data_IF_533894231553
#
_entry.id   IF_533894231553
#
_cell.length_a   1.000
_cell.length_b   1.000
_cell.length_c   1.000
_cell.angle_alpha   90.00
_cell.angle_beta   90.00
_cell.angle_gamma   90.00
#
_symmetry.space_group_name_H-M   'P 1'
#
loop_
_entity.id
_entity.type
_entity.pdbx_description
1 polymer ?
#
# COMPACT_ATOMS: atom_id res chain seq x y z
N UNK A 1 63.19 67.99 8.22
CA UNK A 1 61.51 67.55 7.92
C UNK A 1 61.11 67.33 8.96
N UNK A 2 59.86 67.67 9.60
CA UNK A 2 58.97 67.76 10.10
C UNK A 2 57.75 66.32 9.34
N UNK A 3 57.58 65.13 10.44
CA UNK A 3 56.44 64.47 10.55
C UNK A 3 55.79 64.80 11.57
N UNK A 4 54.53 65.12 11.54
CA UNK A 4 53.27 65.34 12.85
C UNK A 4 52.63 64.23 12.67
N UNK A 5 52.27 63.47 13.81
CA UNK A 5 51.85 62.49 14.23
C UNK A 5 50.33 62.68 14.32
N UNK A 6 49.60 62.24 13.28
CA UNK A 6 47.79 61.77 13.19
C UNK A 6 47.34 61.44 14.45
N UNK A 7 46.45 61.84 14.89
CA UNK A 7 45.77 61.07 16.32
C UNK A 7 44.67 60.98 16.18
N UNK A 8 44.29 59.55 16.11
CA UNK A 8 43.08 58.79 15.86
C UNK A 8 42.48 58.65 17.34
N UNK A 9 40.78 59.38 16.88
CA UNK A 9 39.77 59.64 18.03
C UNK A 9 39.24 58.50 17.85
N UNK A 10 39.12 57.23 18.91
CA UNK A 10 38.10 56.49 19.06
C UNK A 10 36.91 56.85 19.53
N UNK A 11 36.13 56.19 19.10
CA UNK A 11 34.72 56.69 19.81
C UNK A 11 34.03 55.13 19.84
N UNK A 12 33.89 55.47 20.90
CA UNK A 12 33.08 53.89 22.02
C UNK A 12 31.55 54.16 21.68
N UNK A 13 31.39 53.76 20.28
CA UNK A 13 29.91 53.23 20.31
C UNK A 13 29.87 52.07 21.19
N UNK A 14 28.66 52.35 22.09
CA UNK A 14 27.77 51.36 22.99
C UNK A 14 26.88 50.32 22.15
N UNK A 15 27.26 49.23 21.73
CA UNK A 15 26.31 48.23 21.00
C UNK A 15 25.08 48.37 22.23
N UNK A 16 23.72 48.37 22.30
CA UNK A 16 22.55 47.71 23.06
C UNK A 16 22.20 46.20 22.44
N UNK A 17 22.97 45.58 23.30
CA UNK A 17 22.38 43.84 23.08
C UNK A 17 20.57 44.10 22.66
N UNK A 18 20.31 43.99 22.49
CA UNK A 18 18.87 42.98 22.55
C UNK A 18 18.56 41.80 22.36
N UNK A 19 18.66 41.50 23.34
CA UNK A 19 18.40 39.85 23.46
C UNK A 19 16.59 39.68 23.24
N UNK A 20 16.65 39.45 22.23
CA UNK A 20 15.29 38.50 21.45
C UNK A 20 14.97 37.19 22.67
N UNK A 21 14.28 37.25 23.60
CA UNK A 21 14.05 35.93 24.26
C UNK A 21 12.98 34.89 23.48
N UNK A 22 13.50 34.84 22.17
CA UNK A 22 13.18 33.52 21.59
C UNK A 22 12.95 32.05 22.46
N UNK A 23 11.71 32.53 23.31
CA UNK A 23 11.45 31.50 24.16
C UNK A 23 10.52 29.87 23.30
N UNK A 24 11.09 28.89 23.68
CA UNK A 24 10.53 27.88 22.61
C UNK A 24 8.56 27.89 22.60
N UNK A 25 8.13 28.02 21.73
CA UNK A 25 6.79 28.20 21.74
C UNK A 25 6.46 26.50 21.65
N UNK A 26 6.18 26.29 22.80
CA UNK A 26 6.00 25.07 23.16
C UNK A 26 3.95 25.28 22.55
N UNK A 27 4.10 24.31 21.26
CA UNK A 27 2.76 24.65 20.56
C UNK A 27 1.96 23.32 21.54
N UNK A 28 1.21 24.02 22.10
CA UNK A 28 -0.03 22.98 23.01
C UNK A 28 -0.11 21.84 22.41
N UNK A 29 -0.07 20.90 22.22
CA UNK A 29 -0.71 19.82 21.46
C UNK A 29 -2.03 19.43 22.32
N UNK A 30 -2.57 20.09 21.47
CA UNK A 30 -4.53 19.38 21.83
C UNK A 30 -4.42 18.44 22.13
N UNK A 31 -4.95 18.30 23.21
CA UNK A 31 -5.47 17.11 23.29
C UNK A 31 -6.33 16.40 22.51
N UNK A 32 -6.67 15.22 21.73
CA UNK A 32 -7.68 14.55 20.95
C UNK A 32 -8.42 14.68 21.74
N UNK A 33 -9.86 15.24 21.40
CA UNK A 33 -11.17 15.58 21.70
C UNK A 33 -11.88 14.51 21.13
N UNK A 34 -11.22 13.61 20.44
CA UNK A 34 -12.26 12.41 19.39
C UNK A 34 -12.07 11.24 20.05
N UNK A 35 -13.35 10.16 20.04
CA UNK A 35 -13.48 8.78 20.10
C UNK A 35 -13.89 8.43 19.30
N UNK A 36 -12.95 7.21 18.59
CA UNK A 36 -13.44 6.29 17.85
C UNK A 36 -14.49 5.88 17.94
N UNK A 37 -15.31 5.51 16.48
CA UNK A 37 -16.84 5.24 16.37
C UNK A 37 -16.35 4.09 15.42
N UNK A 38 -15.76 3.93 14.38
CA UNK A 38 -15.56 3.06 13.52
C UNK A 38 -14.18 2.88 13.11
N UNK A 39 -13.96 1.54 12.31
CA UNK A 39 -12.78 1.33 11.30
C UNK A 39 -12.91 0.84 10.42
N UNK A 40 -12.36 1.07 9.14
CA UNK A 40 -12.16 0.19 8.07
C UNK A 40 -11.02 -0.26 7.90
N UNK A 41 -10.18 -1.32 7.73
CA UNK A 41 -9.15 -1.47 7.51
C UNK A 41 -8.93 -2.13 6.10
N UNK A 42 -8.36 -1.62 4.99
CA UNK A 42 -8.78 -2.18 3.80
C UNK A 42 -6.54 -2.68 3.27
N UNK A 43 -6.35 -3.49 3.65
CA UNK A 43 -5.33 -4.30 3.60
C UNK A 43 -4.72 -5.32 2.42
N UNK A 44 -3.54 -5.35 1.99
CA UNK A 44 -3.14 -6.43 1.04
C UNK A 44 -2.86 -7.53 1.43
N UNK A 45 -3.04 -8.52 0.66
CA UNK A 45 -2.85 -9.88 1.24
C UNK A 45 -0.81 -9.78 1.92
N UNK A 46 -1.07 -10.99 2.54
CA UNK A 46 0.82 -11.00 3.48
C UNK A 46 1.65 -11.95 2.45
N UNK A 47 2.69 -11.77 3.31
CA UNK A 47 3.73 -12.28 1.86
C UNK A 47 3.76 -14.03 1.26
N UNK A 48 3.92 -14.24 0.27
CA UNK A 48 3.60 -15.11 -0.47
C UNK A 48 4.40 -15.51 -1.52
N UNK A 49 4.60 -17.01 -2.06
CA UNK A 49 5.45 -17.59 -3.04
C UNK A 49 5.43 -16.40 -4.02
N UNK A 50 6.46 -16.63 -5.42
CA UNK A 50 6.30 -16.05 -6.37
C UNK A 50 5.10 -15.66 -7.20
N UNK A 51 4.87 -14.89 -7.62
CA UNK A 51 3.46 -14.78 -8.51
C UNK A 51 3.74 -15.82 -10.02
N UNK A 52 5.19 -16.32 -10.48
CA UNK A 52 5.70 -16.88 -11.78
C UNK A 52 5.89 -18.23 -10.65
N UNK A 53 5.82 -19.28 -11.66
CA UNK A 53 6.57 -20.50 -11.58
C UNK A 53 8.30 -20.37 -11.41
N UNK A 54 8.44 -21.34 -10.73
CA UNK A 54 10.24 -21.56 -11.28
C UNK A 54 10.45 -21.82 -13.02
N UNK A 55 9.72 -22.74 -13.15
CA UNK A 55 9.69 -23.53 -14.60
C UNK A 55 8.80 -23.68 -15.00
N UNK A 56 8.55 -23.83 -16.28
CA UNK A 56 7.21 -24.12 -17.62
C UNK A 56 7.51 -24.98 -18.26
N UNK A 57 6.08 -25.86 -18.39
CA UNK A 57 6.44 -27.20 -19.55
C UNK A 57 5.93 -26.41 -20.95
N UNK A 58 6.29 -26.23 -21.32
CA UNK A 58 6.05 -25.07 -22.54
C UNK A 58 5.97 -23.61 -23.11
N UNK A 59 5.36 -22.73 -23.64
CA UNK A 59 4.92 -21.73 -23.78
C UNK A 59 4.50 -21.06 -22.48
N UNK A 60 4.98 -19.67 -22.00
CA UNK A 60 4.63 -19.62 -20.60
C UNK A 60 6.00 -18.63 -20.11
N UNK A 61 5.36 -17.79 -19.14
CA UNK A 61 6.65 -17.02 -18.48
C UNK A 61 6.98 -17.66 -17.19
N UNK A 62 8.24 -17.86 -17.06
CA UNK A 62 9.18 -18.20 -15.75
C UNK A 62 9.82 -17.54 -15.31
N UNK A 63 10.29 -17.40 -13.72
CA UNK A 63 11.53 -17.45 -13.31
C UNK A 63 12.44 -17.87 -13.72
N UNK A 64 12.67 -19.32 -14.07
CA UNK A 64 14.09 -19.59 -14.67
C UNK A 64 14.41 -18.90 -16.13
N UNK A 65 13.64 -18.15 -17.14
CA UNK A 65 14.18 -17.46 -18.21
C UNK A 65 14.74 -16.01 -17.78
N UNK A 66 14.56 -15.35 -16.54
CA UNK A 66 15.43 -14.52 -16.63
C UNK A 66 16.64 -14.66 -15.39
N UNK A 67 16.36 -15.92 -14.65
CA UNK A 67 17.74 -15.84 -13.82
C UNK A 67 18.68 -16.73 -14.59
N UNK A 68 20.33 -17.18 -14.13
CA UNK A 68 21.11 -17.65 -14.32
C UNK A 68 21.19 -18.83 -13.26
N UNK A 69 20.33 -18.72 -11.92
CA UNK A 69 20.47 -19.48 -11.00
C UNK A 69 19.09 -19.78 -10.54
N UNK A 70 18.68 -20.81 -9.72
CA UNK A 70 17.60 -21.36 -9.86
C UNK A 70 17.17 -20.28 -8.44
N UNK A 71 15.59 -20.44 -7.98
CA UNK A 71 15.26 -18.60 -7.19
C UNK A 71 14.95 -19.70 -5.97
N UNK A 72 15.53 -19.02 -4.80
CA UNK A 72 15.26 -20.37 -3.13
C UNK A 72 14.00 -20.66 -3.23
N UNK A 73 13.97 -22.17 -2.92
CA UNK A 73 12.86 -22.25 -2.39
C UNK A 73 11.77 -22.21 -1.28
N UNK A 74 10.28 -21.15 -1.03
CA UNK A 74 9.86 -21.04 0.02
C UNK A 74 9.54 -22.34 0.74
N UNK A 75 8.88 -22.14 1.98
CA UNK A 75 8.95 -23.53 2.86
C UNK A 75 7.19 -23.82 2.41
N UNK A 76 6.78 -22.89 1.42
CA UNK A 76 5.47 -24.00 0.89
C UNK A 76 5.62 -23.87 -0.91
N UNK A 77 4.77 -25.10 -1.24
CA UNK A 77 5.21 -25.17 -2.75
C UNK A 77 4.02 -24.24 -3.45
N UNK A 78 4.19 -24.10 -4.68
CA UNK A 78 2.59 -23.48 -5.87
C UNK A 78 3.64 -22.06 -6.21
N UNK A 79 2.25 -21.11 -6.45
CA UNK A 79 2.43 -20.02 -6.84
C UNK A 79 1.19 -19.29 -6.67
N UNK A 80 2.02 -18.17 -5.78
CA UNK A 80 1.23 -16.87 -5.09
C UNK A 80 0.48 -17.82 -4.32
N UNK A 81 0.85 -18.39 -3.03
CA UNK A 81 0.62 -19.19 -1.91
C UNK A 81 1.16 -18.72 -0.58
N UNK A 82 0.25 -18.42 0.11
CA UNK A 82 0.56 -17.59 1.76
C UNK A 82 1.39 -18.04 2.56
N UNK A 83 2.70 -17.57 3.21
CA UNK A 83 3.36 -18.86 3.74
C UNK A 83 3.55 -18.75 4.79
N UNK A 84 3.94 -19.95 5.60
CA UNK A 84 3.66 -20.04 6.63
C UNK A 84 4.13 -18.05 8.12
N UNK A 85 4.67 -18.06 7.41
CA UNK A 85 5.59 -16.61 8.14
C UNK A 85 5.03 -15.45 7.69
N UNK A 86 4.40 -15.55 6.05
CA UNK A 86 3.09 -14.52 5.95
C UNK A 86 1.99 -14.51 6.61
N UNK A 87 1.44 -16.18 7.20
CA UNK A 87 0.49 -16.29 8.21
C UNK A 87 0.45 -15.51 9.58
N UNK A 88 2.05 -15.73 10.07
CA UNK A 88 2.24 -15.43 11.54
C UNK A 88 2.37 -13.53 11.42
N UNK A 89 2.89 -13.28 10.26
CA UNK A 89 2.93 -11.45 10.51
C UNK A 89 1.26 -11.43 10.44
N UNK A 90 0.73 -11.65 9.13
CA UNK A 90 -0.99 -10.91 9.36
C UNK A 90 -1.37 -11.75 11.42
N UNK A 91 -1.36 -12.39 11.66
CA UNK A 91 -1.74 -12.77 13.26
C UNK A 91 -1.18 -11.86 14.08
N UNK A 92 0.57 -11.78 14.01
CA UNK A 92 1.49 -10.14 14.74
C UNK A 92 0.21 -8.41 14.22
N UNK A 93 -0.09 -8.67 13.10
CA UNK A 93 -0.92 -7.29 12.80
C UNK A 93 -2.11 -6.97 13.52
N UNK A 94 -2.93 -8.35 13.11
CA UNK A 94 -4.46 -8.16 14.34
C UNK A 94 -3.99 -7.98 15.45
N UNK A 95 -3.31 -8.89 15.81
CA UNK A 95 -2.76 -8.60 17.68
C UNK A 95 -2.82 -7.28 17.53
N UNK A 96 -1.95 -6.78 17.12
CA UNK A 96 -1.29 -5.10 16.54
C UNK A 96 -3.26 -4.33 16.90
N UNK A 97 -3.58 -4.64 16.47
CA UNK A 97 -4.84 -4.19 15.52
C UNK A 97 -5.92 -4.13 16.99
N UNK A 98 -6.05 -5.52 18.01
CA UNK A 98 -6.50 -5.64 18.70
C UNK A 98 -6.11 -4.74 19.97
N UNK A 99 -4.82 -4.46 20.34
CA UNK A 99 -4.46 -3.79 21.55
C UNK A 99 -4.80 -2.06 21.61
N UNK A 100 -5.12 -1.89 19.99
CA UNK A 100 -5.26 -0.66 19.50
C UNK A 100 -6.59 -0.28 20.03
N UNK A 101 -7.35 -1.22 19.22
CA UNK A 101 -8.29 -1.03 19.06
C UNK A 101 -9.46 -0.88 20.79
N UNK A 102 -8.53 -1.58 21.51
CA UNK A 102 -8.78 -1.49 23.13
C UNK A 102 -8.70 -0.95 23.49
N UNK A 103 -7.70 -0.58 23.58
CA UNK A 103 -7.01 0.88 24.33
C UNK A 103 -8.17 2.31 23.86
N UNK A 104 -8.77 2.38 22.36
CA UNK A 104 -9.32 3.47 21.63
C UNK A 104 -11.04 3.49 22.40
N UNK A 105 -11.17 2.12 22.92
CA UNK A 105 -12.49 1.60 23.83
C UNK A 105 -13.36 0.99 22.36
N UNK A 106 -12.78 0.70 21.44
CA UNK A 106 -13.80 0.16 20.03
C UNK A 106 -14.08 -1.04 20.90
N UNK A 107 -13.17 -2.19 21.10
CA UNK A 107 -13.26 -3.30 21.41
C UNK A 107 -12.97 -3.33 23.33
N UNK A 108 -14.19 -4.57 23.39
CA UNK A 108 -13.95 -4.66 24.80
C UNK A 108 -12.37 -5.55 25.80
N UNK A 109 -11.96 -6.16 24.27
CA UNK A 109 -10.68 -7.14 24.81
C UNK A 109 -11.74 -8.52 25.43
N UNK A 110 -13.04 -8.98 25.13
CA UNK A 110 -13.41 -10.09 25.18
C UNK A 110 -14.10 -10.51 24.10
N UNK A 111 -13.63 -11.62 23.38
CA UNK A 111 -14.01 -11.77 21.70
C UNK A 111 -15.06 -12.10 21.81
N UNK A 112 -15.80 -12.85 23.35
CA UNK A 112 -16.89 -13.04 22.89
C UNK A 112 -18.34 -11.98 22.89
N UNK A 113 -17.91 -11.00 22.63
CA UNK A 113 -18.68 -9.79 23.20
C UNK A 113 -18.21 -8.89 22.23
N UNK A 114 -17.34 -8.80 21.33
CA UNK A 114 -16.64 -7.94 20.52
C UNK A 114 -16.76 -8.95 19.36
N UNK A 115 -17.09 -10.06 18.85
CA UNK A 115 -17.09 -10.57 17.45
C UNK A 115 -18.39 -10.30 16.48
N UNK A 116 -19.50 -9.71 17.05
CA UNK A 116 -20.66 -9.28 16.93
C UNK A 116 -20.83 -7.74 16.18
N UNK A 117 -19.19 -7.04 16.45
CA UNK A 117 -19.32 -5.92 15.77
C UNK A 117 -18.21 -5.91 14.47
N UNK A 118 -17.50 -7.15 14.33
CA UNK A 118 -16.70 -6.95 13.11
C UNK A 118 -17.54 -7.94 12.14
N UNK A 119 -17.13 -7.34 10.91
CA UNK A 119 -17.09 -7.92 9.69
C UNK A 119 -15.69 -7.76 8.82
N UNK A 120 -15.92 -9.23 8.04
CA UNK A 120 -14.69 -9.16 7.52
C UNK A 120 -14.84 -9.76 6.00
N UNK A 121 -13.92 -9.25 5.11
CA UNK A 121 -14.25 -9.88 3.55
C UNK A 121 -13.52 -9.67 2.81
N UNK A 122 -12.71 -10.89 2.12
CA UNK A 122 -11.62 -11.20 1.87
C UNK A 122 -11.84 -11.21 -0.21
N UNK A 123 -10.96 -10.85 -0.78
CA UNK A 123 -11.24 -11.61 -2.40
C UNK A 123 -11.12 -12.96 -2.35
N UNK A 124 -11.47 -13.72 -3.04
CA UNK A 124 -11.92 -14.84 -3.19
C UNK A 124 -10.50 -16.22 -3.38
N UNK A 125 -9.41 -15.27 -3.19
CA UNK A 125 -8.05 -16.54 -3.97
C UNK A 125 -8.22 -16.89 -2.34
N UNK A 126 -7.66 -18.13 -2.14
CA UNK A 126 -6.79 -19.10 -0.81
C UNK A 126 -5.86 -17.73 -0.35
N UNK A 127 -4.97 -17.59 -1.33
CA UNK A 127 -4.07 -16.51 -0.37
C UNK A 127 -4.88 -15.29 0.28
N UNK A 128 -5.58 -14.87 -0.31
CA UNK A 128 -6.28 -13.47 0.10
C UNK A 128 -7.04 -13.82 1.19
N UNK A 129 -7.72 -14.92 1.17
CA UNK A 129 -8.54 -15.86 2.46
C UNK A 129 -7.86 -15.93 3.76
N UNK A 130 -6.73 -16.64 3.30
CA UNK A 130 -6.11 -17.18 4.47
C UNK A 130 -5.43 -16.01 4.90
N UNK A 131 -5.06 -15.02 4.46
CA UNK A 131 -4.34 -13.85 4.88
C UNK A 131 -5.19 -12.88 5.85
N UNK A 132 -6.76 -13.16 5.16
CA UNK A 132 -7.98 -12.72 6.21
C UNK A 132 -7.83 -13.71 7.34
N UNK A 133 -8.20 -14.84 7.55
CA UNK A 133 -8.34 -15.90 8.49
C UNK A 133 -7.07 -15.68 9.59
N UNK A 134 -6.10 -15.48 9.26
CA UNK A 134 -4.60 -15.34 9.82
C UNK A 134 -4.94 -14.12 10.67
N UNK A 135 -5.32 -12.39 9.70
CA UNK A 135 -5.35 -11.52 10.62
C UNK A 135 -6.28 -11.75 11.55
N UNK A 136 -7.40 -12.45 11.42
CA UNK A 136 -8.96 -12.46 11.99
C UNK A 136 -8.49 -12.98 13.66
N UNK A 137 -7.16 -14.29 13.18
CA UNK A 137 -6.60 -14.98 14.69
C UNK A 137 -6.01 -14.29 15.74
N UNK A 138 -5.34 -13.04 15.04
CA UNK A 138 -4.64 -12.20 16.17
C UNK A 138 -5.75 -10.98 16.07
N UNK A 139 -6.81 -10.29 15.39
CA UNK A 139 -7.86 -9.60 15.96
C UNK A 139 -8.92 -10.25 17.56
N UNK A 140 -9.61 -11.14 16.83
CA UNK A 140 -10.59 -12.44 17.96
C UNK A 140 -9.23 -13.76 18.22
N UNK A 141 -8.73 -13.99 18.74
CA UNK A 141 -8.05 -15.45 19.02
C UNK A 141 -8.99 -16.41 19.60
N UNK A 142 -10.50 -15.43 20.74
CA UNK A 142 -10.65 -17.05 20.49
C UNK A 142 -12.24 -17.18 20.72
N UNK A 143 -12.57 -15.96 19.38
CA UNK A 143 -13.55 -16.05 18.43
C UNK A 143 -13.90 -16.56 16.77
N UNK A 144 -14.44 -17.29 16.38
CA UNK A 144 -14.64 -17.62 14.94
C UNK A 144 -15.13 -16.28 13.99
N UNK A 145 -14.03 -15.94 14.11
CA UNK A 145 -14.83 -14.86 12.70
C UNK A 145 -15.05 -15.36 11.16
N UNK A 146 -16.38 -15.06 10.96
CA UNK A 146 -16.29 -15.52 9.39
C UNK A 146 -15.91 -14.42 8.90
N UNK A 147 -14.76 -15.22 7.44
CA UNK A 147 -14.39 -14.41 6.34
C UNK A 147 -15.65 -14.58 5.13
N UNK A 148 -15.93 -13.28 4.58
CA UNK A 148 -16.80 -12.99 3.68
C UNK A 148 -16.03 -13.35 2.10
N UNK A 149 -16.42 -14.24 1.95
CA UNK A 149 -16.03 -14.29 0.41
C UNK A 149 -16.57 -14.64 -0.94
N UNK A 150 -16.26 -14.46 -2.33
CA UNK A 150 -16.73 -15.02 -3.38
C UNK A 150 -16.28 -16.45 -3.90
N UNK A 151 -16.68 -17.45 -4.14
CA UNK A 151 -16.37 -18.89 -4.39
C UNK A 151 -16.17 -18.20 -5.95
N UNK A 152 -14.67 -19.25 -6.83
CA UNK A 152 -14.47 -18.92 -7.79
C UNK A 152 -15.82 -19.88 -8.36
N UNK A 153 -16.02 -20.02 -9.65
CA UNK A 153 -15.57 -18.70 -10.46
C UNK A 153 -16.02 -17.62 -10.79
N UNK A 154 -16.77 -17.23 -9.51
CA UNK A 154 -17.47 -15.93 -9.42
C UNK A 154 -16.36 -14.49 -8.99
N UNK A 155 -16.35 -13.59 -9.89
CA UNK A 155 -16.20 -12.27 -9.07
C UNK A 155 -16.41 -11.46 -7.92
N UNK A 156 -15.87 -11.31 -7.13
CA UNK A 156 -16.31 -10.08 -6.25
C UNK A 156 -16.46 -8.79 -6.22
N UNK A 157 -16.94 -8.33 -6.73
CA UNK A 157 -18.23 -6.50 -6.95
C UNK A 157 -17.57 -6.15 -6.52
N UNK A 158 -17.03 -5.99 -5.31
CA UNK A 158 -16.05 -5.20 -4.31
C UNK A 158 -14.65 -5.10 -5.00
N UNK A 159 -13.97 -6.02 -4.75
CA UNK A 159 -12.71 -6.05 -5.55
C UNK A 159 -12.36 -5.70 -6.71
N UNK A 160 -12.81 -7.20 -7.80
CA UNK A 160 -12.87 -6.98 -9.35
C UNK A 160 -14.27 -6.30 -10.09
N UNK A 161 -14.42 -5.10 -9.62
CA UNK A 161 -16.04 -4.62 -10.49
C UNK A 161 -16.24 -4.94 -11.62
N UNK A 162 -15.01 -4.70 -12.95
CA UNK A 162 -15.29 -5.20 -14.25
C UNK A 162 -15.61 -6.84 -14.34
N UNK A 163 -15.22 -7.39 -14.02
CA UNK A 163 -15.29 -8.73 -14.20
C UNK A 163 -16.40 -9.36 -13.28
N UNK A 164 -16.55 -8.59 -12.47
CA UNK A 164 -18.32 -8.82 -11.68
C UNK A 164 -19.17 -8.22 -12.47
N UNK A 165 -18.70 -7.77 -13.50
CA UNK A 165 -19.92 -6.42 -14.48
C UNK A 165 -20.49 -5.67 -13.76
N UNK A 166 -20.30 -5.05 -12.50
CA UNK A 166 -20.52 -3.65 -12.06
C UNK A 166 -20.60 -2.53 -12.87
N UNK A 167 -18.40 -2.90 -12.58
CA UNK A 167 -17.66 -1.10 -13.60
C UNK A 167 -17.76 -2.12 -14.99
N UNK A 168 -18.03 -0.89 -15.83
CA UNK A 168 -17.63 -1.25 -17.54
C UNK A 168 -16.60 -0.62 -17.89
N UNK A 169 -15.30 -1.17 -18.68
CA UNK A 169 -13.96 -1.23 -19.11
C UNK A 169 -13.71 -0.55 -20.24
N UNK A 170 -13.64 0.62 -21.02
CA UNK A 170 -12.99 1.13 -22.53
C UNK A 170 -11.51 0.98 -22.21
N UNK A 171 -11.58 -0.21 -23.01
CA UNK A 171 -9.97 -0.22 -23.00
C UNK A 171 -8.93 0.32 -24.20
N UNK A 172 -9.48 1.22 -24.75
CA UNK A 172 -9.09 2.17 -25.74
C UNK A 172 -8.72 3.69 -24.92
N UNK A 173 -9.63 4.15 -24.00
CA UNK A 173 -9.61 4.88 -22.70
C UNK A 173 -8.73 4.65 -21.84
N UNK A 174 -8.51 3.55 -21.54
CA UNK A 174 -7.42 2.55 -20.50
C UNK A 174 -5.95 3.17 -21.21
N UNK A 175 -5.57 2.67 -22.26
CA UNK A 175 -4.66 2.70 -23.06
C UNK A 175 -4.03 3.98 -23.81
N UNK A 176 -5.45 5.06 -24.00
CA UNK A 176 -4.60 6.26 -23.90
C UNK A 176 -4.55 6.97 -22.96
N UNK A 177 -5.43 6.52 -21.35
CA UNK A 177 -5.53 7.15 -20.32
C UNK A 177 -3.96 7.35 -19.91
N UNK A 178 -3.38 5.66 -20.07
CA UNK A 178 -1.71 5.58 -19.55
C UNK A 178 -0.64 5.75 -20.21
N UNK A 179 -0.62 5.98 -22.06
CA UNK A 179 -0.22 6.91 -22.47
C UNK A 179 -0.29 8.41 -22.74
N UNK A 180 -1.03 9.21 -21.87
CA UNK A 180 -0.86 10.45 -21.68
C UNK A 180 -0.32 10.68 -19.96
N UNK A 181 -0.64 9.45 -19.04
CA UNK A 181 0.26 9.71 -17.97
C UNK A 181 1.53 9.31 -17.86
N UNK A 182 1.93 8.58 -18.80
CA UNK A 182 3.04 8.42 -18.81
C UNK A 182 4.20 9.75 -19.39
N UNK A 183 3.66 10.61 -20.41
CA UNK A 183 4.12 11.94 -21.02
C UNK A 183 5.12 11.85 -22.00
N UNK A 184 5.30 10.48 -22.42
CA UNK A 184 6.46 10.48 -23.10
C UNK A 184 5.89 9.29 -24.12
N UNK A 185 7.30 8.62 -24.66
CA UNK A 185 7.44 7.48 -25.15
C UNK A 185 7.62 6.09 -24.14
N UNK A 186 6.65 4.91 -24.17
CA UNK A 186 6.77 3.53 -23.74
C UNK A 186 8.62 3.58 -23.12
N UNK A 187 9.44 3.51 -24.40
CA UNK A 187 10.57 3.21 -24.50
C UNK A 187 11.33 4.18 -23.60
N UNK A 188 11.15 5.73 -23.35
CA UNK A 188 11.48 7.05 -22.25
C UNK A 188 11.70 5.76 -20.56
N UNK A 189 10.61 5.07 -20.17
CA UNK A 189 11.19 4.20 -19.14
C UNK A 189 12.42 3.59 -18.90
N UNK A 190 12.47 3.34 -20.14
CA UNK A 190 14.02 2.13 -19.91
C UNK A 190 14.97 2.63 -19.54
N UNK A 191 15.28 4.18 -20.39
CA UNK A 191 16.19 5.28 -20.06
C UNK A 191 15.83 5.93 -18.56
N UNK A 192 14.86 6.16 -18.50
CA UNK A 192 14.53 6.38 -16.86
C UNK A 192 15.01 5.66 -15.71
N UNK A 193 14.46 4.45 -15.91
CA UNK A 193 14.93 3.57 -15.15
C UNK A 193 16.25 2.41 -15.41
N UNK A 194 17.12 3.32 -16.08
CA UNK A 194 17.94 2.16 -16.46
C UNK A 194 19.22 1.77 -15.34
N UNK A 195 19.83 2.74 -14.24
CA UNK A 195 19.84 2.00 -12.82
C UNK A 195 19.15 0.87 -12.29
N UNK A 196 18.08 0.70 -12.01
CA UNK A 196 17.24 -0.20 -11.55
C UNK A 196 17.46 -1.33 -13.05
N UNK A 197 17.53 -1.04 -14.00
CA UNK A 197 16.82 -2.40 -15.48
C UNK A 197 18.21 -2.96 -15.13
N UNK A 198 19.53 -2.40 -15.06
CA UNK A 198 20.67 -2.97 -14.68
C UNK A 198 21.66 -3.49 -13.08
N UNK A 199 20.97 -2.55 -12.21
CA UNK A 199 20.96 -3.86 -11.28
C UNK A 199 20.30 -5.31 -11.00
N UNK A 200 19.19 -4.78 -11.62
CA UNK A 200 17.81 -6.54 -11.75
C UNK A 200 18.99 -7.22 -12.49
N UNK A 201 19.13 -6.90 -13.65
CA UNK A 201 20.11 -7.90 -14.79
C UNK A 201 21.10 -8.32 -13.96
N UNK A 202 22.11 -7.60 -13.25
CA UNK A 202 23.48 -7.87 -12.72
C UNK A 202 22.65 -9.14 -11.99
N UNK A 203 21.88 -8.87 -11.01
CA UNK A 203 21.28 -10.18 -9.81
C UNK A 203 20.93 -11.23 -10.86
N UNK A 204 20.00 -10.55 -11.71
CA UNK A 204 19.49 -12.05 -12.31
C UNK A 204 20.22 -12.86 -12.92
N UNK A 205 21.32 -12.73 -13.27
CA UNK A 205 22.41 -12.96 -14.14
C UNK A 205 23.69 -13.52 -13.45
N UNK A 206 23.69 -13.39 -12.13
CA UNK A 206 24.62 -13.30 -10.90
C UNK A 206 26.19 -12.91 -11.77
N UNK A 207 26.24 -11.31 -11.98
CA UNK A 207 27.48 -11.01 -12.32
C UNK A 207 28.01 -9.90 -11.31
N UNK A 208 28.52 -9.78 -11.02
CA UNK A 208 29.53 -8.36 -10.45
C UNK A 208 29.25 -7.02 -10.21
N UNK A 209 28.33 -6.42 -9.72
CA UNK A 209 28.01 -5.02 -9.74
C UNK A 209 28.64 -4.31 -10.92
N UNK A 210 29.19 -3.78 -11.22
CA UNK A 210 29.60 -2.55 -12.21
C UNK A 210 31.14 -3.60 -13.26
N UNK A 211 30.66 -4.94 -13.41
CA UNK A 211 31.78 -5.25 -13.82
C UNK A 211 31.48 -4.64 -15.37
N UNK A 212 33.03 -4.67 -16.29
CA UNK A 212 33.45 -4.08 -17.22
C UNK A 212 34.06 -4.76 -18.15
N UNK A 213 34.44 -4.95 -19.39
CA UNK A 213 32.63 -4.97 -20.49
C UNK A 213 31.33 -5.49 -20.16
N UNK A 214 30.67 -5.07 -20.20
CA UNK A 214 29.09 -5.43 -19.82
C UNK A 214 29.01 -6.53 -20.30
N UNK A 215 28.80 -7.96 -19.48
CA UNK A 215 28.97 -9.19 -20.01
C UNK A 215 27.30 -9.41 -20.93
N UNK A 216 27.72 -10.82 -22.21
CA UNK A 216 26.82 -10.96 -22.72
C UNK A 216 25.85 -11.72 -21.58
N UNK A 217 24.45 -11.16 -22.50
CA UNK A 217 23.00 -11.96 -22.11
C UNK A 217 23.07 -13.68 -22.19
N UNK A 218 23.20 -14.65 -21.07
CA UNK A 218 23.02 -15.79 -21.46
C UNK A 218 22.11 -16.43 -22.10
N UNK A 219 22.72 -17.38 -23.14
CA UNK A 219 22.24 -18.51 -24.21
C UNK A 219 20.69 -18.52 -23.74
N UNK A 220 19.56 -18.25 -23.69
CA UNK A 220 18.18 -18.54 -23.66
C UNK A 220 17.64 -18.66 -22.47
N UNK A 221 18.94 -17.00 -22.36
CA UNK A 221 18.02 -16.19 -20.97
C UNK A 221 17.00 -14.89 -21.46
N UNK A 222 15.90 -13.78 -20.80
CA UNK A 222 15.66 -12.80 -21.13
C UNK A 222 16.67 -11.59 -20.91
N UNK A 223 16.79 -11.12 -21.26
CA UNK A 223 17.78 -9.91 -20.92
C UNK A 223 16.72 -8.41 -20.20
N UNK A 224 16.15 -8.48 -19.22
CA UNK A 224 15.17 -7.53 -18.49
C UNK A 224 15.86 -5.71 -19.20
N UNK A 225 16.83 -5.17 -19.43
CA UNK A 225 17.28 -4.18 -20.19
C UNK A 225 16.92 -4.35 -21.58
N UNK A 226 16.13 -5.36 -22.22
CA UNK A 226 16.34 -5.24 -23.87
C UNK A 226 14.96 -5.61 -24.23
N UNK A 227 13.85 -5.75 -22.80
CA UNK A 227 12.43 -6.17 -22.99
C UNK A 227 12.27 -5.14 -23.44
N UNK A 228 11.36 -4.99 -25.09
CA UNK A 228 10.23 -3.81 -24.99
C UNK A 228 9.33 -3.50 -24.08
N UNK A 229 9.38 -2.36 -24.14
CA UNK A 229 8.24 -1.72 -22.76
C UNK A 229 7.18 -0.51 -24.19
N UNK A 230 5.89 -1.57 -23.88
CA UNK A 230 4.69 -0.73 -24.82
C UNK A 230 3.37 -0.71 -23.98
N UNK A 231 2.39 -0.35 -24.31
CA UNK A 231 1.27 0.31 -23.89
C UNK A 231 0.00 -0.40 -24.69
N UNK A 232 -0.55 -1.54 -24.35
CA UNK A 232 -1.12 -2.55 -25.27
C UNK A 232 -2.96 -2.92 -24.36
N UNK A 233 -3.72 -3.09 -24.87
CA UNK A 233 -4.91 -3.87 -24.38
C UNK A 233 -4.40 -4.57 -23.75
N UNK A 234 -5.02 -4.94 -22.05
CA UNK A 234 -4.79 -6.47 -21.02
C UNK A 234 -5.81 -6.79 -21.32
N UNK A 235 -6.48 -7.00 -20.24
CA UNK A 235 -7.45 -8.16 -19.88
C UNK A 235 -8.51 -7.00 -18.58
N UNK A 236 -8.96 -8.23 -18.60
CA UNK A 236 -10.37 -7.32 -17.29
C UNK A 236 -9.56 -6.99 -15.36
N UNK A 237 -8.48 -7.97 -15.61
CA UNK A 237 -7.55 -7.80 -14.05
C UNK A 237 -6.04 -6.87 -14.13
N UNK A 238 -5.95 -6.64 -15.33
CA UNK A 238 -4.67 -5.99 -15.52
C UNK A 238 -5.19 -5.17 -17.35
N UNK A 239 -6.01 -3.87 -17.22
CA UNK A 239 -6.43 -3.75 -18.22
C UNK A 239 -5.93 -2.85 -18.84
N UNK A 240 -4.25 -2.68 -19.05
CA UNK A 240 -3.34 -2.19 -19.53
C UNK A 240 -1.87 -3.18 -19.58
N UNK A 241 -1.83 -3.64 -20.62
CA UNK A 241 -0.53 -4.22 -20.30
C UNK A 241 0.64 -3.44 -20.96
N UNK A 242 1.60 -3.63 -19.76
CA UNK A 242 2.79 -2.80 -20.26
C UNK A 242 4.50 -3.30 -20.39
N UNK A 243 4.03 -4.40 -21.14
CA UNK A 243 4.90 -5.47 -21.68
C UNK A 243 5.83 -5.83 -20.74
N UNK A 244 7.04 -5.50 -21.01
CA UNK A 244 8.42 -6.10 -20.65
C UNK A 244 8.75 -5.01 -19.39
N UNK A 245 7.70 -3.99 -19.07
CA UNK A 245 7.64 -3.67 -17.87
C UNK A 245 6.97 -4.38 -16.47
N UNK A 246 6.16 -4.81 -17.28
CA UNK A 246 5.25 -6.07 -16.34
C UNK A 246 5.76 -7.65 -15.92
N UNK A 247 6.46 -7.71 -17.59
CA UNK A 247 7.89 -8.93 -16.41
C UNK A 247 8.56 -8.89 -15.75
N UNK A 248 9.27 -7.40 -16.28
CA UNK A 248 10.57 -7.10 -15.08
C UNK A 248 9.76 -7.28 -13.67
N UNK A 249 8.59 -6.57 -13.60
CA UNK A 249 8.33 -6.45 -12.40
C UNK A 249 7.61 -7.85 -11.49
N UNK A 250 7.73 -8.66 -12.71
CA UNK A 250 7.12 -10.21 -12.25
C UNK A 250 8.53 -11.15 -11.93
N UNK A 251 9.55 -10.76 -12.40
CA UNK A 251 11.08 -11.25 -12.14
C UNK A 251 11.61 -10.79 -11.02
N UNK A 252 11.31 -9.55 -10.77
CA UNK A 252 11.99 -9.00 -8.89
C UNK A 252 10.92 -9.06 -8.08
N UNK A 253 9.89 -9.49 -8.16
CA UNK A 253 8.36 -9.58 -7.19
C UNK A 253 9.32 -11.00 -6.13
N UNK A 254 9.86 -11.92 -6.64
CA UNK A 254 10.15 -13.08 -5.44
C UNK A 254 11.29 -12.40 -4.38
N UNK A 255 12.03 -10.99 -4.54
CA UNK A 255 13.22 -10.71 -3.78
C UNK A 255 12.84 -9.99 -2.72
N UNK A 256 11.55 -9.20 -2.61
CA UNK A 256 10.48 -8.60 -1.57
C UNK A 256 10.52 -9.93 -0.96
N UNK A 257 9.71 -11.06 -1.37
CA UNK A 257 8.97 -11.92 -0.53
C UNK A 257 10.19 -12.69 0.32
N UNK A 258 11.30 -13.00 -0.73
CA UNK A 258 12.06 -13.78 -0.03
C UNK A 258 12.61 -12.85 1.06
N UNK A 259 12.88 -11.77 1.13
CA UNK A 259 13.41 -10.88 2.26
C UNK A 259 12.48 -11.09 3.37
N UNK A 260 11.11 -10.77 3.13
CA UNK A 260 10.23 -10.58 4.13
C UNK A 260 9.37 -11.73 4.97
N UNK A 261 9.57 -13.03 4.11
CA UNK A 261 10.08 -14.47 4.82
C UNK A 261 10.71 -14.52 5.42
N UNK A 262 11.20 -13.79 5.61
CA UNK A 262 12.76 -14.14 6.44
C UNK A 262 14.17 -14.90 6.05
N UNK A 263 13.90 -15.26 4.82
CA UNK A 263 14.76 -16.50 4.14
C UNK A 263 16.42 -15.72 4.75
N UNK A 264 17.15 -16.52 4.83
CA UNK A 264 18.72 -16.53 4.98
C UNK A 264 19.32 -15.57 3.84
N UNK A 265 19.93 -14.48 4.41
CA UNK A 265 20.63 -13.05 3.81
C UNK A 265 21.59 -13.75 2.17
N UNK A 266 22.36 -14.66 2.59
CA UNK A 266 22.49 -15.25 1.20
C UNK A 266 21.71 -16.05 -0.01
N UNK A 267 20.42 -15.75 0.48
CA UNK A 267 19.36 -16.94 -0.63
C UNK A 267 18.62 -15.38 -1.34
N UNK A 268 18.60 -14.23 -0.36
CA UNK A 268 17.64 -12.79 -0.98
C UNK A 268 18.70 -12.61 -2.20
N UNK A 269 17.91 -12.81 -3.22
CA UNK A 269 18.89 -12.48 -4.45
C UNK A 269 20.48 -12.58 -4.62
N UNK A 270 20.46 -13.93 -4.03
CA UNK A 270 21.09 -14.93 -3.96
C UNK A 270 22.64 -14.09 -3.43
N UNK A 271 22.08 -13.82 -2.10
CA UNK A 271 22.92 -12.78 -1.29
C UNK A 271 23.93 -11.60 -2.00
N UNK A 272 22.95 -10.80 -3.15
CA UNK A 272 23.86 -9.76 -3.63
C UNK A 272 22.39 -8.47 -3.38
N UNK A 273 21.48 -8.89 -2.49
CA UNK A 273 20.81 -7.58 -2.63
C UNK A 273 20.82 -7.46 -1.00
N UNK A 274 20.94 -6.42 -0.61
CA UNK A 274 20.60 -5.85 0.49
C UNK A 274 18.84 -5.18 0.63
N UNK A 275 18.14 -4.76 2.04
CA UNK A 275 17.14 -4.37 1.47
C UNK A 275 16.85 -2.91 0.58
N UNK A 276 18.34 -2.01 0.72
CA UNK A 276 18.34 -0.79 0.22
C UNK A 276 18.78 -1.12 -1.27
N UNK A 277 19.28 -2.42 -1.79
CA UNK A 277 19.07 -2.75 -3.20
C UNK A 277 17.86 -3.30 -3.41
N UNK A 278 17.07 -3.90 -3.07
CA UNK A 278 15.93 -4.44 -3.11
C UNK A 278 14.32 -3.48 -3.25
N UNK A 279 14.69 -2.15 -2.23
CA UNK A 279 14.08 -1.33 -2.48
C UNK A 279 14.13 -0.08 -3.67
N UNK A 280 15.28 -0.68 -4.05
CA UNK A 280 15.81 0.03 -5.18
C UNK A 280 14.92 -0.46 -6.76
N UNK A 281 15.46 -1.43 -7.22
CA UNK A 281 15.05 -2.22 -7.72
C UNK A 281 13.28 -2.15 -7.72
N UNK A 282 12.81 -2.06 -6.93
CA UNK A 282 10.98 -2.23 -6.55
C UNK A 282 10.66 -1.05 -7.33
N UNK A 283 11.23 0.27 -7.76
CA UNK A 283 10.91 1.34 -8.33
C UNK A 283 10.60 0.71 -9.40
N UNK A 284 10.84 -0.23 -10.22
CA UNK A 284 10.13 -0.98 -11.41
C UNK A 284 8.96 -1.18 -11.53
N UNK A 285 8.63 -1.85 -9.83
CA UNK A 285 7.18 -3.07 -10.11
C UNK A 285 6.67 -1.34 -9.19
N UNK A 286 6.74 -0.80 -8.12
CA UNK A 286 5.86 0.51 -8.25
C UNK A 286 5.51 1.34 -9.28
N UNK A 287 6.49 1.53 -10.88
CA UNK A 287 5.85 2.72 -11.34
C UNK A 287 5.13 2.05 -12.63
N UNK A 288 4.60 0.06 -12.55
CA UNK A 288 4.30 -0.35 -13.20
C UNK A 288 2.79 -0.23 -12.47
N UNK A 289 2.50 -0.71 -11.04
CA UNK A 289 1.12 -0.31 -10.55
C UNK A 289 1.30 1.03 -10.32
N UNK A 290 2.19 2.24 -10.52
CA UNK A 290 1.84 3.46 -10.59
C UNK A 290 0.96 3.80 -12.13
N UNK A 291 1.34 2.96 -12.99
CA UNK A 291 0.31 3.46 -14.55
C UNK A 291 -0.36 2.65 -14.93
N UNK A 292 -0.98 1.10 -14.27
CA UNK A 292 -1.48 0.68 -14.20
C UNK A 292 -2.88 0.90 -13.68
N UNK A 293 -2.88 0.88 -12.25
CA UNK A 293 -3.69 1.07 -11.17
C UNK A 293 -4.09 3.09 -10.54
N UNK A 294 -2.96 3.80 -10.81
CA UNK A 294 -3.30 4.76 -10.33
C UNK A 294 -3.70 5.80 -10.95
N UNK A 295 -3.45 5.80 -12.41
CA UNK A 295 -4.05 6.07 -13.55
C UNK A 295 -5.64 6.83 -13.48
N UNK A 296 -5.61 7.80 -13.24
CA UNK A 296 -7.06 8.48 -13.05
C UNK A 296 -8.63 7.76 -13.18
N UNK A 297 -8.25 7.34 -14.47
CA UNK A 297 -9.26 6.73 -15.24
C UNK A 297 -9.51 5.47 -14.92
N UNK A 298 -8.80 4.58 -14.85
CA UNK A 298 -8.64 3.14 -14.27
C UNK A 298 -8.65 2.97 -12.67
N UNK A 299 -8.31 4.22 -12.05
CA UNK A 299 -8.42 3.93 -10.68
C UNK A 299 -10.26 4.08 -10.57
N UNK A 300 -10.68 5.03 -11.50
CA UNK A 300 -11.97 5.22 -11.16
C UNK A 300 -13.10 4.24 -11.60
N UNK A 301 -12.69 3.14 -12.94
CA UNK A 301 -13.40 2.09 -13.01
C UNK A 301 -13.18 0.84 -12.07
N UNK A 302 -12.08 0.49 -11.49
CA UNK A 302 -11.76 -0.51 -10.23
C UNK A 302 -11.58 -0.27 -9.16
N UNK A 303 -12.31 1.37 -8.60
CA UNK A 303 -12.15 1.24 -7.42
C UNK A 303 -13.41 2.46 -6.36
N UNK A 304 -14.27 2.46 -7.61
CA UNK A 304 -15.17 3.31 -7.34
C UNK A 304 -16.28 2.10 -6.67
N UNK A 305 -16.51 1.62 -7.00
CA UNK A 305 -17.56 0.55 -5.93
C UNK A 305 -16.83 0.19 -4.98
N UNK A 306 -15.57 -0.14 -4.27
CA UNK A 306 -15.23 -0.46 -3.03
C UNK A 306 -15.86 0.67 -2.19
N UNK A 307 -15.02 2.04 -3.09
CA UNK A 307 -15.06 3.03 -2.23
C UNK A 307 -16.23 4.05 -1.77
N UNK A 308 -17.68 3.93 -2.65
CA UNK A 308 -19.13 3.62 -2.59
C UNK A 308 -19.56 2.47 -1.17
N UNK A 309 -19.08 1.66 -1.36
CA UNK A 309 -19.35 0.85 0.01
C UNK A 309 -18.83 1.20 1.04
N UNK A 310 -17.80 1.08 1.28
CA UNK A 310 -16.58 2.49 2.15
C UNK A 310 -17.06 3.14 3.03
N UNK A 311 -17.71 4.71 2.13
CA UNK A 311 -18.59 5.69 2.80
C UNK A 311 -19.81 5.19 2.94
N UNK A 312 -20.74 4.65 2.32
CA UNK A 312 -22.23 4.11 2.87
C UNK A 312 -21.77 3.14 4.38
N UNK A 313 -20.93 2.68 4.64
CA UNK A 313 -20.18 1.86 5.89
C UNK A 313 -20.19 3.34 6.52
N UNK A 314 -19.47 4.16 6.68
CA UNK A 314 -19.18 4.80 7.80
C UNK A 314 -20.17 6.02 7.95
N UNK A 315 -21.11 6.47 7.07
CA UNK A 315 -22.66 7.12 7.39
C UNK A 315 -23.69 6.45 7.72
N UNK A 316 -23.40 4.64 7.72
CA UNK A 316 -24.34 4.18 8.57
C UNK A 316 -24.20 3.96 10.07
N UNK A 317 -22.84 4.17 10.19
CA UNK A 317 -22.33 3.92 11.69
C UNK A 317 -22.34 5.18 12.33
N UNK A 318 -22.30 6.69 11.26
CA UNK A 318 -22.27 7.74 12.06
C UNK A 318 -24.09 7.96 12.53
N UNK A 319 -25.05 7.81 11.52
CA UNK A 319 -26.58 7.80 11.59
C UNK A 319 -27.21 7.02 12.45
N UNK A 320 -26.58 5.76 12.71
CA UNK A 320 -26.98 4.51 13.55
C UNK A 320 -28.38 3.67 12.53
N UNK A 321 -28.32 4.27 11.25
CA UNK A 321 -29.19 3.19 10.46
C UNK A 321 -29.09 3.08 9.28
N UNK A 322 -29.50 1.59 8.88
CA UNK A 322 -29.42 1.19 7.87
C UNK A 322 -29.05 1.30 6.87
N UNK A 323 -28.06 1.19 6.27
CA UNK A 323 -27.79 1.55 4.82
C UNK A 323 -27.70 0.35 3.84
N UNK A 324 -28.15 0.72 2.34
CA UNK A 324 -28.47 -0.21 1.66
C UNK A 324 -26.91 0.07 0.68
N UNK A 325 -26.17 -1.44 0.58
CA UNK A 325 -24.89 -1.46 0.23
C UNK A 325 -23.82 -0.90 0.86
N UNK A 326 -24.06 -0.77 2.50
CA UNK A 326 -22.65 -0.58 3.86
C UNK A 326 -22.75 -1.98 3.91
N UNK A 327 -21.41 -2.02 4.25
CA UNK A 327 -20.71 -3.08 4.78
C UNK A 327 -21.51 -3.93 6.24
N UNK A 328 -21.41 -4.70 6.60
CA UNK A 328 -22.11 -5.19 7.79
C UNK A 328 -23.25 -4.86 8.32
N UNK A 329 -23.91 -4.54 9.40
CA UNK A 329 -24.74 -3.84 10.03
C UNK A 329 -24.81 -2.36 10.59
N UNK A 330 -25.40 -1.56 11.35
CA UNK A 330 -25.52 -0.49 12.12
C UNK A 330 -24.66 -0.24 13.14
N UNK A 331 -24.69 -1.78 13.89
CA UNK A 331 -23.96 -1.99 15.16
C UNK A 331 -22.14 -2.34 14.47
N UNK A 332 -22.03 -2.40 13.02
CA UNK A 332 -20.84 -2.98 12.84
C UNK A 332 -19.47 -1.55 13.54
N UNK A 333 -18.52 -2.19 13.87
CA UNK A 333 -17.50 -1.39 14.35
C UNK A 333 -15.74 -1.31 13.84
N UNK A 334 -15.60 -2.26 12.94
CA UNK A 334 -14.59 -2.99 12.66
C UNK A 334 -14.93 -3.68 10.93
N UNK A 335 -14.35 -2.94 10.30
CA UNK A 335 -14.21 -3.70 8.76
C UNK A 335 -13.01 -3.67 8.70
N UNK A 336 -12.81 -4.96 7.92
CA UNK A 336 -11.44 -5.79 7.38
C UNK A 336 -11.30 -6.25 6.38
N UNK A 337 -11.35 -5.17 5.37
CA UNK A 337 -11.02 -5.85 4.18
C UNK A 337 -9.93 -6.31 3.28
N UNK A 338 -9.50 -7.49 3.00
CA UNK A 338 -8.67 -8.01 2.48
C UNK A 338 -8.56 -7.85 1.10
N UNK A 339 -7.37 -7.61 0.13
CA UNK A 339 -7.43 -7.64 -1.46
C UNK A 339 -5.84 -7.67 -1.66
N UNK A 340 -5.45 -7.31 -2.71
CA UNK A 340 -4.15 -6.94 -3.92
C UNK A 340 -3.52 -5.58 -3.27
N UNK A 341 -2.55 -5.51 -3.64
CA UNK A 341 -1.70 -4.37 -4.00
C UNK A 341 -2.15 -3.34 -4.92
N UNK A 342 -2.83 -4.15 -6.10
CA UNK A 342 -3.81 -3.31 -7.19
C UNK A 342 -4.99 -2.50 -6.38
N UNK A 343 -5.92 -3.08 -5.63
CA UNK A 343 -6.90 -2.34 -5.41
C UNK A 343 -6.74 -1.40 -4.49
N UNK A 344 -5.53 -1.48 -3.11
CA UNK A 344 -4.71 -0.71 -2.40
C UNK A 344 -4.53 0.54 -3.72
N UNK A 345 -3.19 0.51 -4.16
CA UNK A 345 -2.85 1.65 -5.57
C UNK A 345 -4.42 2.33 -5.93
N UNK A 346 -5.30 1.70 -6.41
CA UNK A 346 -6.37 1.83 -7.33
C UNK A 346 -7.59 3.10 -6.14
N UNK A 347 -7.42 2.25 -5.25
CA UNK A 347 -8.60 3.57 -4.00
C UNK A 347 -7.84 4.61 -3.55
N UNK A 348 -6.47 4.28 -3.33
CA UNK A 348 -5.36 5.44 -2.98
C UNK A 348 -5.48 6.59 -4.47
N UNK A 349 -5.64 6.22 -5.47
CA UNK A 349 -5.72 6.79 -6.35
C UNK A 349 -6.66 7.25 -6.70
N UNK A 350 -7.95 6.60 -6.68
CA UNK A 350 -9.40 7.35 -6.33
C UNK A 350 -9.47 8.65 -5.62
N UNK A 351 -8.65 8.56 -4.64
CA UNK A 351 -8.72 9.69 -3.55
C UNK A 351 -7.15 10.38 -3.65
N UNK A 352 -6.56 10.03 -4.32
CA UNK A 352 -5.29 10.90 -4.33
C UNK A 352 -4.99 10.93 -2.79
N UNK A 353 -4.51 9.83 -2.18
CA UNK A 353 -4.13 9.87 -1.14
C UNK A 353 -2.46 9.03 -1.58
N UNK A 354 -1.54 9.58 -0.95
CA UNK A 354 -0.51 9.46 -0.45
C UNK A 354 0.31 8.95 0.78
N UNK A 355 1.68 8.52 0.54
CA UNK A 355 2.37 7.98 1.91
C UNK A 355 3.51 7.45 1.89
N UNK A 356 4.54 7.78 3.24
CA UNK A 356 5.65 7.40 2.96
C UNK A 356 5.97 6.50 4.00
N UNK A 357 6.73 5.24 4.27
CA UNK A 357 7.09 4.98 5.46
C UNK A 357 8.88 4.58 5.45
N UNK A 358 9.12 4.27 6.75
CA UNK A 358 10.49 3.82 6.40
C UNK A 358 11.05 2.72 6.21
N UNK A 359 11.87 2.66 5.06
CA UNK A 359 11.88 1.62 4.44
C UNK A 359 11.63 1.15 3.10
N UNK A 360 10.25 1.71 2.75
CA UNK A 360 9.22 1.90 1.66
C UNK A 360 9.97 2.97 0.44
N UNK A 361 9.76 2.85 -0.58
CA UNK A 361 9.33 3.54 -1.75
C UNK A 361 7.95 4.68 -1.59
N UNK A 362 7.66 5.83 -1.98
CA UNK A 362 6.67 6.08 -1.66
C UNK A 362 5.56 5.20 -2.27
N UNK A 363 4.48 5.40 -1.93
CA UNK A 363 3.11 4.56 -2.18
C UNK A 363 2.76 3.22 -2.44
N UNK A 364 4.06 2.68 -1.42
CA UNK A 364 4.17 0.97 -1.44
C UNK A 364 2.96 0.71 -0.97
N UNK A 365 2.14 -0.10 -1.76
CA UNK A 365 1.77 -1.17 -0.60
C UNK A 365 2.04 -2.57 -0.30
N UNK A 366 2.73 -2.64 0.80
CA UNK A 366 3.56 -3.58 1.18
C UNK A 366 2.80 -4.52 1.52
N UNK A 367 2.99 -5.68 1.78
CA UNK A 367 2.64 -7.26 2.05
C UNK A 367 1.94 -6.77 3.55
N UNK A 368 0.58 -7.19 3.64
CA UNK A 368 -0.21 -6.99 4.58
C UNK A 368 0.04 -5.80 5.51
N UNK A 369 0.12 -4.62 4.37
CA UNK A 369 0.06 -3.38 4.86
C UNK A 369 -1.04 -2.44 4.38
N UNK A 370 -1.82 -1.83 5.40
CA UNK A 370 -3.35 -1.50 4.88
C UNK A 370 -3.42 0.30 5.22
N UNK A 371 -4.48 0.74 4.04
CA UNK A 371 -5.45 1.82 4.11
C UNK A 371 -5.71 1.83 5.15
N UNK A 372 -6.08 2.60 6.89
CA UNK A 372 -7.03 2.53 7.70
C UNK A 372 -7.94 3.95 7.59
N UNK A 373 -9.15 3.83 8.22
CA UNK A 373 -10.08 5.03 7.51
C UNK A 373 -10.83 4.98 9.47
N UNK A 374 -10.48 6.09 10.13
CA UNK A 374 -11.03 5.83 10.94
C UNK A 374 -12.34 6.78 11.19
N UNK A 375 -13.24 6.33 11.26
CA UNK A 375 -14.53 7.32 11.57
C UNK A 375 -14.79 7.74 13.14
N UNK A 376 -14.62 8.98 13.25
CA UNK A 376 -14.60 9.57 14.82
C UNK A 376 -15.15 10.65 15.33
N UNK A 377 -15.61 10.74 16.21
CA UNK A 377 -16.65 11.95 16.48
C UNK A 377 -15.77 12.82 17.72
N UNK A 378 -15.80 13.58 17.47
CA UNK A 378 -15.41 15.20 18.56
C UNK A 378 -16.51 14.67 19.57
N UNK A 379 -15.91 15.04 20.80
CA UNK A 379 -16.88 15.00 22.08
C UNK A 379 -17.00 16.51 22.17
N UNK A 380 -16.89 17.32 21.48
CA UNK A 380 -17.54 19.46 22.10
C UNK A 380 -18.04 19.69 20.87
N UNK A 381 -17.86 19.07 19.90
CA UNK A 381 -19.03 19.37 18.96
C UNK A 381 -20.06 18.55 18.63
N UNK A 382 -19.36 16.64 18.67
CA UNK A 382 -20.32 16.43 18.65
C UNK A 382 -20.30 15.65 16.98
N UNK A 383 -19.47 16.54 16.03
CA UNK A 383 -19.28 16.10 14.16
C UNK A 383 -18.73 15.24 14.09
N UNK A 384 -18.78 14.05 12.61
CA UNK A 384 -18.26 13.11 12.99
C UNK A 384 -16.93 13.61 11.70
N UNK A 385 -15.69 13.13 12.08
CA UNK A 385 -14.60 13.03 11.45
C UNK A 385 -13.56 12.00 10.79
N UNK A 386 -13.53 11.95 9.44
CA UNK A 386 -12.41 10.81 9.25
C UNK A 386 -11.44 11.04 9.47
N UNK A 387 -10.41 9.86 9.62
CA UNK A 387 -8.68 10.06 9.43
C UNK A 387 -8.44 9.08 8.81
N UNK A 388 -7.75 9.29 8.02
CA UNK A 388 -6.81 8.22 6.74
C UNK A 388 -5.37 7.89 7.39
N UNK A 389 -4.61 6.89 7.29
CA UNK A 389 -3.67 6.69 7.39
C UNK A 389 -2.85 5.47 6.81
N UNK A 390 -1.75 4.72 6.36
CA UNK A 390 -1.43 3.84 5.85
C UNK A 390 -0.57 3.19 7.02
N UNK A 391 -0.67 2.08 7.25
CA UNK A 391 -0.36 1.27 8.16
C UNK A 391 0.51 -0.16 7.76
N UNK A 392 1.66 -0.57 8.49
CA UNK A 392 2.36 -1.97 7.31
C UNK A 392 3.46 -1.89 8.85
N UNK A 393 3.89 -3.51 9.36
CA UNK A 393 5.26 -3.72 9.59
C UNK A 393 6.30 -3.63 8.05
N UNK A 394 7.43 -2.61 8.99
CA UNK A 394 8.36 -2.64 7.91
C UNK A 394 8.66 -3.98 7.75
N UNK A 395 9.78 -3.70 6.80
CA UNK A 395 10.35 -4.98 5.95
C UNK A 395 11.31 -6.13 7.01
N UNK A 396 11.86 -5.33 8.16
CA UNK A 396 12.87 -5.56 9.29
C UNK A 396 11.53 -6.38 9.99
N UNK A 397 10.69 -6.02 10.46
CA UNK A 397 9.43 -6.24 11.33
C UNK A 397 8.83 -7.78 10.44
N UNK A 398 8.61 -7.61 9.32
CA UNK A 398 7.98 -8.60 8.58
C UNK A 398 9.29 -10.01 8.61
N UNK A 399 9.93 -9.75 8.04
CA UNK A 399 11.22 -10.85 8.41
C UNK A 399 11.42 -11.15 9.58
N UNK A 400 11.43 -10.72 10.67
CA UNK A 400 11.65 -11.39 12.12
C UNK A 400 10.99 -11.46 13.03
N UNK A 401 9.57 -11.77 12.41
CA UNK A 401 8.11 -11.60 12.89
C UNK A 401 8.07 -11.13 14.20
N UNK A 402 8.48 -9.78 14.02
CA UNK A 402 8.89 -8.73 15.41
C UNK A 402 7.37 -8.80 16.16
N UNK A 403 6.99 -9.15 17.22
CA UNK A 403 6.05 -9.05 17.82
C UNK A 403 5.52 -7.50 18.35
N UNK A 404 4.42 -7.03 17.54
CA UNK A 404 4.10 -5.59 17.91
C UNK A 404 3.33 -5.41 19.13
N UNK A 405 3.33 -4.12 19.41
CA UNK A 405 2.90 -3.42 20.72
C UNK A 405 2.49 -2.29 20.68
N UNK A 406 1.82 -1.58 21.89
CA UNK A 406 1.61 -0.28 21.83
C UNK A 406 2.52 0.64 21.95
N UNK A 407 3.80 0.28 22.71
CA UNK A 407 5.07 0.93 22.49
C UNK A 407 5.75 0.51 21.77
N UNK A 408 5.87 -0.52 20.67
CA UNK A 408 6.47 -0.60 19.56
C UNK A 408 6.13 -1.08 17.88
N UNK A 409 4.97 -0.71 17.99
CA UNK A 409 3.74 -0.30 17.04
C UNK A 409 4.11 -0.91 15.48
N UNK A 410 3.68 -1.06 14.58
CA UNK A 410 3.84 -0.89 13.05
C UNK A 410 4.30 0.34 12.76
N UNK A 411 4.73 0.59 11.50
CA UNK A 411 4.88 1.88 10.34
C UNK A 411 3.71 2.40 10.78
N UNK A 412 3.33 3.51 10.52
CA UNK A 412 2.27 4.45 10.41
C UNK A 412 2.78 5.78 9.38
N UNK A 413 1.65 6.07 8.86
CA UNK A 413 2.06 7.61 8.36
C UNK A 413 0.61 7.86 7.98
N UNK A 414 0.17 9.48 8.45
CA UNK A 414 -1.13 10.11 7.89
C UNK A 414 -1.06 10.43 7.12
N UNK A 415 -2.26 9.95 6.21
CA UNK A 415 -2.86 10.35 4.77
C UNK A 415 -3.77 11.96 5.00
N UNK A 416 -3.08 12.57 4.15
CA UNK A 416 -3.94 13.85 3.38
C UNK A 416 -5.00 13.77 2.73
N UNK A 417 -6.27 13.69 3.06
CA UNK A 417 -7.29 13.33 1.74
C UNK A 417 -7.85 14.86 0.91
N UNK A 418 -7.11 14.68 -0.19
CA UNK A 418 -7.04 16.30 -1.06
C UNK A 418 -9.16 17.01 -0.78
N UNK A 419 -9.18 18.02 -0.71
CA UNK A 419 -10.17 18.69 -0.85
C UNK A 419 -11.34 18.37 0.46
N UNK A 420 -10.91 18.08 1.54
CA UNK A 420 -10.95 17.46 2.58
C UNK A 420 -10.94 17.94 3.88
N UNK A 421 -8.79 17.30 4.51
CA UNK A 421 -8.56 17.44 5.09
C UNK A 421 -8.31 18.90 5.84
N UNK A 422 -8.31 19.31 7.05
CA UNK A 422 -7.87 20.24 7.48
C UNK A 422 -6.36 20.42 8.15
N UNK A 423 -5.81 21.43 8.54
CA UNK A 423 -4.82 21.36 8.93
C UNK A 423 -4.50 21.47 10.42
N UNK A 424 -4.16 20.36 10.90
CA UNK A 424 -3.63 19.55 11.70
C UNK A 424 -2.29 18.67 11.75
N UNK A 425 -2.71 17.94 12.66
CA UNK A 425 -1.31 16.70 12.83
C UNK A 425 -2.07 15.37 12.38
N UNK A 426 -3.40 15.14 12.05
CA UNK A 426 -4.37 13.69 11.67
C UNK A 426 -4.95 13.95 10.49
N UNK A 427 -4.67 15.37 9.74
CA UNK A 427 -4.96 15.36 8.72
C UNK A 427 -6.88 15.30 8.60
N UNK A 428 -7.91 15.65 10.06
CA UNK A 428 -8.93 15.42 10.13
C UNK A 428 -9.57 15.83 8.92
N UNK A 429 -10.84 15.01 8.63
CA UNK A 429 -11.69 15.52 7.30
C UNK A 429 -13.40 15.26 7.71
N UNK A 430 -13.76 16.54 7.80
CA UNK A 430 -15.57 16.37 8.58
C UNK A 430 -16.14 15.14 7.82
N UNK A 431 -17.12 14.46 7.91
CA UNK A 431 -17.34 13.54 7.43
C UNK A 431 -18.39 13.63 6.27
N UNK A 432 -18.92 14.94 6.49
CA UNK A 432 -19.62 15.47 5.33
C UNK A 432 -18.88 15.88 4.08
N UNK A 433 -17.93 16.73 4.29
CA UNK A 433 -17.21 17.03 3.56
C UNK A 433 -16.27 15.74 2.58
N UNK A 434 -15.43 15.01 3.41
CA UNK A 434 -15.29 13.24 3.15
C UNK A 434 -16.26 12.72 1.68
N UNK A 435 -17.55 12.96 2.53
CA UNK A 435 -18.88 12.19 1.30
C UNK A 435 -18.83 13.13 0.04
N UNK A 436 -18.34 14.59 0.08
CA UNK A 436 -18.71 15.35 -0.98
C UNK A 436 -17.19 14.86 -2.21
N UNK A 437 -16.09 14.81 -1.60
CA UNK A 437 -15.06 14.42 -2.21
C UNK A 437 -15.31 12.81 -2.57
N UNK A 438 -15.60 11.76 -1.99
CA UNK A 438 -16.07 10.23 -2.66
C UNK A 438 -17.07 10.88 -3.75
N UNK A 439 -18.23 11.65 -3.38
CA UNK A 439 -18.95 12.07 -4.81
C UNK A 439 -18.41 12.98 -5.54
N UNK A 440 -17.99 12.97 -5.77
CA UNK A 440 -17.09 13.90 -7.10
C UNK A 440 -15.78 13.00 -7.72
N UNK A 441 -15.09 11.82 -6.54
CA UNK A 441 -14.08 10.80 -7.32
C UNK A 441 -14.85 9.70 -8.14
N UNK A 442 -16.10 8.98 -7.39
CA UNK A 442 -16.65 7.90 -7.59
C UNK A 442 -17.09 8.00 -9.06
N UNK A 443 -16.67 7.36 -9.56
CA UNK A 443 -17.26 7.10 -11.19
C UNK A 443 -19.14 6.51 -11.17
N UNK A 444 -20.00 7.46 -11.33
CA UNK A 444 -20.98 6.68 -11.34
C UNK A 444 -21.77 5.55 -11.97
N UNK A 445 -20.80 5.19 -13.09
CA UNK A 445 -21.60 3.97 -14.14
C UNK A 445 -20.65 2.83 -13.63
N UNK A 446 -19.49 3.00 -12.29
CA UNK A 446 -19.13 1.52 -11.88
C UNK A 446 -18.68 1.35 -10.37
N UNK A 447 -19.87 2.24 -10.10
CA UNK A 447 -20.48 1.92 -8.66
C UNK A 447 -21.80 1.84 -8.71
N UNK A 448 -22.86 1.44 -7.56
CA UNK A 448 -24.10 1.23 -7.08
C UNK A 448 -23.68 3.16 -6.89
N UNK A 449 -24.66 3.89 -6.82
CA UNK A 449 -25.01 5.29 -7.13
C UNK A 449 -25.05 5.41 -5.03
N UNK A 450 -24.05 6.40 -4.94
CA UNK A 450 -24.81 7.09 -3.68
C UNK A 450 -25.70 8.25 -3.64
N UNK A 451 -27.15 7.53 -3.33
CA UNK A 451 -28.23 8.23 -3.30
C UNK A 451 -28.57 8.85 -2.25
#
# INVERSE_FOLDING_TARGET
MHVLPCKMKIHFVRLLTLALLCGPFLAAQSVDDTQLKQVIIFGRHGVRTPILPNTVAGPGLSLDAFSTLPFPAFPVSGVAVLTPNGGTNETILGGYFRLWLTKEGLLTGKDSDDDAFVYLRANGTPLIIGTAQAFASGLLPAATVIVNSYTPPASDPLFDPVDAGVAHLDYRMAVAAVNGRLGGTPQSLAVAYAPELTLTRSVLFNYPAGQTPVPETPTGKVDVTSIPIDVATGNTSLPVDLGGLADVAAAIDPFVMEYADGLPASEVGWGQLSAGGISQIFRLYDRLLDLEFRTPYLAGVQSSNVASHMVRTMVQAATGNAMTGALGNPSTKIVVLVASNTNIAGLAALFHLDWLLPGYQPDVAAPGGALVFELRQSMSTAEYIVRASYVSQTMDQLRNQTGLTLAAPPASAPVFIPGCSIRNATFDCPLADFVQVAKRAIAPQSADLLN
#
